data_IF_900598281554
#
_entry.id   IF_900598281554
#
_cell.length_a   1.000
_cell.length_b   1.000
_cell.length_c   1.000
_cell.angle_alpha   90.00
_cell.angle_beta   90.00
_cell.angle_gamma   90.00
#
_symmetry.space_group_name_H-M   'P 1'
#
loop_
_entity.id
_entity.type
_entity.pdbx_description
1 polymer ?
#
# COMPACT_ATOMS: atom_id res chain seq x y z
N UNK A 1 14.38 -16.33 -9.39
CA UNK A 1 14.46 -17.11 -8.07
C UNK A 1 13.10 -17.58 -7.37
N UNK A 2 14.18 -18.69 -6.53
CA UNK A 2 12.50 -19.20 -6.21
C UNK A 2 12.68 -19.48 -5.06
N UNK A 3 11.65 -19.11 -3.73
CA UNK A 3 11.47 -19.85 -2.70
C UNK A 3 11.11 -21.24 -2.02
N UNK A 4 11.74 -21.62 -0.82
CA UNK A 4 10.80 -22.40 -0.26
C UNK A 4 11.01 -22.24 1.46
N UNK A 5 10.10 -22.81 2.21
CA UNK A 5 10.10 -22.81 3.39
C UNK A 5 10.48 -24.08 4.48
N UNK A 6 11.72 -23.79 5.47
CA UNK A 6 12.59 -24.21 6.66
C UNK A 6 11.59 -24.73 7.80
N UNK A 7 11.34 -25.30 8.81
CA UNK A 7 10.59 -25.78 9.55
C UNK A 7 11.74 -26.56 10.45
N UNK A 8 12.97 -25.99 11.94
CA UNK A 8 13.05 -27.11 12.21
C UNK A 8 12.25 -27.44 13.12
N UNK A 9 12.42 -29.24 13.36
CA UNK A 9 11.67 -29.54 13.85
C UNK A 9 12.50 -30.15 15.21
N UNK A 10 11.92 -31.14 16.19
CA UNK A 10 12.64 -32.07 16.93
C UNK A 10 12.18 -33.57 16.85
N UNK A 11 11.31 -33.78 16.26
CA UNK A 11 10.14 -35.01 15.55
C UNK A 11 9.99 -34.66 14.42
N UNK A 12 10.93 -35.61 13.57
CA UNK A 12 10.30 -35.49 12.55
C UNK A 12 9.29 -36.17 12.03
N UNK A 13 8.55 -37.40 12.29
CA UNK A 13 7.62 -38.00 12.31
C UNK A 13 6.52 -38.09 12.66
N UNK A 14 6.38 -36.85 14.07
CA UNK A 14 5.51 -36.10 13.95
C UNK A 14 4.97 -34.86 13.52
N UNK A 15 6.10 -34.18 13.34
CA UNK A 15 6.09 -33.11 11.85
C UNK A 15 4.80 -33.44 11.05
N UNK A 16 5.80 -34.69 10.04
CA UNK A 16 4.98 -35.02 9.26
C UNK A 16 3.48 -35.16 9.51
N UNK A 17 2.94 -35.84 10.29
CA UNK A 17 2.04 -36.48 10.53
C UNK A 17 0.88 -34.90 10.98
N UNK A 18 0.74 -34.29 11.74
CA UNK A 18 0.98 -33.08 12.11
C UNK A 18 0.40 -32.21 10.89
N UNK A 19 1.31 -31.55 10.40
CA UNK A 19 1.09 -31.01 8.96
C UNK A 19 0.46 -31.58 8.04
N UNK A 20 -0.03 -32.99 7.87
CA UNK A 20 -0.83 -33.29 6.85
C UNK A 20 -2.10 -33.63 7.73
N UNK A 21 -2.03 -33.25 8.61
CA UNK A 21 -3.81 -33.50 9.63
C UNK A 21 -3.99 -32.39 9.68
N UNK A 22 -3.04 -31.39 10.05
CA UNK A 22 -3.70 -29.72 10.21
C UNK A 22 -4.12 -28.87 8.83
N UNK A 23 -3.17 -29.14 7.83
CA UNK A 23 -3.03 -28.38 6.51
C UNK A 23 -3.12 -29.05 5.57
N UNK A 24 -3.29 -30.70 5.30
CA UNK A 24 -3.75 -31.23 4.34
C UNK A 24 -2.27 -31.56 3.57
N UNK A 25 -1.39 -31.02 4.37
CA UNK A 25 0.20 -31.43 3.08
C UNK A 25 0.70 -32.85 2.98
N UNK A 26 1.51 -33.03 1.68
CA UNK A 26 1.78 -34.49 1.88
C UNK A 26 3.02 -34.61 1.71
N UNK A 27 3.77 -35.82 2.08
CA UNK A 27 4.98 -36.30 2.19
C UNK A 27 5.28 -36.76 0.26
N UNK A 28 6.33 -35.59 -0.01
CA UNK A 28 6.55 -35.82 -1.18
C UNK A 28 7.90 -37.10 -1.77
N UNK A 29 9.02 -36.69 -0.72
CA UNK A 29 10.24 -36.98 -0.25
C UNK A 29 11.06 -37.57 0.72
N UNK A 30 11.87 -38.03 0.91
CA UNK A 30 12.87 -37.87 2.61
C UNK A 30 13.53 -37.09 1.99
N UNK A 31 14.65 -36.18 2.70
CA UNK A 31 16.46 -35.57 2.13
C UNK A 31 16.82 -36.62 3.27
N UNK A 32 17.74 -38.15 3.27
CA UNK A 32 18.11 -38.38 4.05
C UNK A 32 17.37 -38.90 5.63
N UNK A 33 17.96 -38.99 6.39
CA UNK A 33 17.27 -39.11 7.44
C UNK A 33 16.19 -38.44 8.45
N UNK A 34 17.29 -37.15 8.03
CA UNK A 34 16.75 -35.99 8.77
C UNK A 34 15.72 -35.17 8.11
N UNK A 35 15.17 -34.94 7.20
CA UNK A 35 14.50 -34.36 6.18
C UNK A 35 13.10 -34.62 5.58
N UNK A 36 12.39 -33.97 5.43
CA UNK A 36 11.09 -34.59 4.51
C UNK A 36 11.08 -33.19 3.65
N UNK A 37 10.22 -33.39 2.19
CA UNK A 37 9.46 -32.55 1.65
C UNK A 37 8.22 -32.82 1.62
N UNK A 38 7.51 -31.66 2.04
CA UNK A 38 6.36 -31.83 2.05
C UNK A 38 5.88 -30.61 1.14
N UNK A 39 4.45 -31.44 0.21
CA UNK A 39 3.69 -30.96 -0.90
C UNK A 39 2.25 -30.15 -0.39
N UNK A 40 1.67 -29.33 -0.81
CA UNK A 40 -0.12 -29.05 -1.23
C UNK A 40 0.01 -27.34 -0.82
N UNK A 41 1.26 -26.08 -0.66
CA UNK A 41 1.09 -24.92 -0.39
C UNK A 41 1.96 -24.77 -1.74
N UNK A 42 2.03 -23.10 -2.10
CA UNK A 42 2.65 -22.81 -3.06
C UNK A 42 4.15 -22.81 -3.24
N UNK A 43 4.60 -22.49 -1.78
CA UNK A 43 5.79 -22.93 -1.51
C UNK A 43 6.06 -24.09 -0.94
N UNK A 44 7.04 -25.10 -1.00
CA UNK A 44 7.05 -26.46 -0.64
C UNK A 44 7.76 -26.35 1.19
N UNK A 45 7.14 -27.31 1.47
CA UNK A 45 7.49 -26.83 3.52
C UNK A 45 8.58 -28.22 3.59
N UNK A 46 9.78 -27.99 4.02
CA UNK A 46 10.73 -28.63 4.56
C UNK A 46 10.75 -28.74 5.70
N UNK A 47 10.54 -30.16 6.32
CA UNK A 47 10.71 -30.37 7.96
C UNK A 47 12.21 -30.61 7.94
N UNK A 48 12.53 -29.88 9.21
CA UNK A 48 14.56 -30.30 9.26
C UNK A 48 14.40 -31.04 10.61
N UNK A 49 14.98 -32.41 10.72
CA UNK A 49 15.02 -32.72 12.45
C UNK A 49 16.15 -32.39 13.16
N UNK A 50 16.29 -31.27 13.90
CA UNK A 50 17.37 -30.85 14.93
C UNK A 50 17.29 -30.46 16.28
N UNK A 51 17.72 -31.26 17.02
CA UNK A 51 17.91 -31.70 18.19
C UNK A 51 17.70 -30.55 18.85
N UNK A 52 16.52 -30.93 20.09
CA UNK A 52 16.61 -29.39 21.11
C UNK A 52 17.47 -28.92 21.78
N UNK A 53 18.35 -28.16 22.44
CA UNK A 53 19.95 -27.40 22.85
C UNK A 53 20.45 -27.51 22.32
N UNK A 54 20.67 -27.35 21.23
CA UNK A 54 21.43 -27.32 19.72
C UNK A 54 21.47 -25.61 19.41
N UNK A 55 22.23 -25.21 19.10
CA UNK A 55 22.81 -23.86 18.44
C UNK A 55 22.08 -23.61 17.22
N UNK A 56 20.87 -22.74 17.24
CA UNK A 56 20.41 -22.12 16.16
C UNK A 56 21.17 -22.31 14.52
N UNK A 57 21.95 -21.15 14.98
CA UNK A 57 22.92 -20.96 13.64
C UNK A 57 24.02 -20.63 14.78
N UNK A 58 25.56 -20.81 13.40
CA UNK A 58 26.97 -20.95 14.09
C UNK A 58 27.46 -19.41 14.70
N UNK A 59 26.77 -18.28 14.19
CA UNK A 59 27.41 -16.77 15.08
C UNK A 59 26.02 -16.37 16.06
N UNK A 60 25.18 -17.03 16.34
CA UNK A 60 24.05 -16.90 17.68
C UNK A 60 24.05 -18.44 18.67
N UNK A 61 24.32 -18.09 19.78
CA UNK A 61 23.83 -18.73 21.08
C UNK A 61 22.97 -19.67 21.55
N UNK A 62 21.73 -19.01 20.82
CA UNK A 62 20.53 -19.15 21.23
C UNK A 62 20.41 -20.44 20.38
N UNK A 63 19.82 -21.44 21.75
CA UNK A 63 19.80 -23.05 21.51
C UNK A 63 18.37 -23.25 20.98
N UNK A 64 17.74 -24.09 19.69
CA UNK A 64 16.76 -24.50 19.67
C UNK A 64 16.12 -25.01 21.19
N UNK A 65 14.51 -24.19 21.33
CA UNK A 65 14.22 -24.58 22.72
C UNK A 65 12.75 -25.57 22.03
N UNK A 66 12.45 -24.59 21.14
CA UNK A 66 10.62 -25.91 20.29
C UNK A 66 9.63 -25.55 21.30
N UNK A 67 9.98 -24.63 22.67
CA UNK A 67 8.53 -23.54 23.52
C UNK A 67 8.09 -22.44 22.23
N UNK A 68 6.78 -22.55 22.23
CA UNK A 68 6.67 -20.95 21.55
C UNK A 68 7.56 -20.08 21.88
N UNK A 69 7.64 -19.45 20.85
CA UNK A 69 8.80 -18.50 20.35
C UNK A 69 8.17 -17.51 19.40
N UNK A 70 8.66 -16.08 19.62
CA UNK A 70 8.12 -15.42 18.54
C UNK A 70 9.05 -15.32 17.55
N UNK A 71 8.80 -15.43 16.35
CA UNK A 71 9.48 -14.90 15.17
C UNK A 71 8.69 -14.13 14.28
N UNK A 72 9.73 -12.74 13.42
CA UNK A 72 9.06 -11.93 12.86
C UNK A 72 8.60 -12.19 11.55
N UNK A 73 8.37 -13.22 11.15
CA UNK A 73 8.29 -14.52 10.15
C UNK A 73 7.10 -15.11 10.43
N UNK A 74 5.71 -15.24 9.86
CA UNK A 74 4.76 -15.84 10.49
C UNK A 74 4.44 -16.50 8.86
N UNK A 75 3.45 -17.87 8.69
CA UNK A 75 3.25 -18.34 7.86
C UNK A 75 1.48 -18.72 7.79
N UNK A 76 1.18 -18.01 6.95
CA UNK A 76 -0.18 -17.70 6.52
C UNK A 76 -0.96 -18.42 5.82
N UNK A 77 -1.72 -19.97 6.31
CA UNK A 77 -2.84 -20.56 5.82
C UNK A 77 -4.07 -20.38 5.09
N UNK A 78 -4.07 -19.83 4.31
CA UNK A 78 -5.50 -19.40 3.54
C UNK A 78 -6.27 -20.34 3.16
N UNK A 79 -7.58 -20.16 3.76
CA UNK A 79 -8.54 -21.44 3.78
C UNK A 79 -10.23 -20.79 3.53
N UNK A 80 -10.82 -21.64 2.77
CA UNK A 80 -12.07 -20.93 2.43
C UNK A 80 -13.22 -21.21 3.75
N UNK A 81 -12.84 -21.81 5.31
CA UNK A 81 -13.71 -21.90 6.51
C UNK A 81 -12.43 -21.84 7.02
N UNK A 82 -12.04 -20.76 7.99
CA UNK A 82 -11.74 -20.23 8.75
C UNK A 82 -11.91 -21.08 10.08
N UNK A 83 -13.09 -20.87 10.63
CA UNK A 83 -13.13 -21.52 12.12
C UNK A 83 -13.19 -23.06 11.68
N UNK A 84 -13.15 -23.70 10.80
CA UNK A 84 -13.17 -25.30 10.66
C UNK A 84 -12.23 -25.84 10.51
N UNK A 85 -11.21 -24.82 10.07
CA UNK A 85 -9.64 -25.08 9.89
C UNK A 85 -8.68 -25.18 11.19
N UNK A 86 -9.23 -23.85 12.09
CA UNK A 86 -8.79 -23.48 13.18
C UNK A 86 -8.81 -24.94 14.18
N UNK A 87 -10.36 -25.65 14.11
CA UNK A 87 -10.74 -26.79 14.48
C UNK A 87 -9.79 -27.76 14.08
N UNK A 88 -9.97 -28.27 12.95
CA UNK A 88 -8.42 -29.13 12.31
C UNK A 88 -7.41 -28.92 12.76
N UNK A 89 -6.83 -28.02 13.20
CA UNK A 89 -5.42 -27.58 13.31
C UNK A 89 -5.43 -27.65 14.84
N UNK A 90 -5.90 -27.67 15.25
CA UNK A 90 -6.25 -27.69 16.87
C UNK A 90 -5.86 -29.34 17.54
N UNK A 91 -7.22 -29.82 16.50
CA UNK A 91 -7.27 -31.47 16.87
C UNK A 91 -5.90 -32.59 16.38
N UNK A 92 -5.37 -31.37 15.45
CA UNK A 92 -3.96 -31.87 14.79
C UNK A 92 -2.58 -31.94 15.88
N UNK A 93 -2.92 -31.00 16.92
CA UNK A 93 -2.09 -30.78 18.22
C UNK A 93 -1.42 -29.39 17.76
N UNK A 94 -1.99 -28.63 16.92
CA UNK A 94 -2.23 -26.59 17.19
C UNK A 94 -2.68 -26.06 18.59
N UNK A 95 -1.53 -25.03 19.19
CA UNK A 95 -1.81 -24.27 19.98
C UNK A 95 -3.17 -23.08 19.33
N UNK A 96 -4.41 -23.22 19.66
CA UNK A 96 -4.66 -22.04 19.56
C UNK A 96 -4.59 -20.24 20.67
N UNK A 97 -4.43 -19.58 19.64
CA UNK A 97 -3.18 -17.85 21.04
C UNK A 97 -4.77 -17.09 20.76
N UNK A 98 -4.97 -16.71 19.80
CA UNK A 98 -5.96 -15.73 19.41
C UNK A 98 -7.27 -16.42 18.38
N UNK A 99 -8.73 -16.39 18.44
CA UNK A 99 -9.61 -16.62 17.99
C UNK A 99 -9.58 -15.91 16.98
N UNK A 100 -10.43 -16.61 15.32
CA UNK A 100 -11.04 -15.95 14.21
C UNK A 100 -11.05 -14.59 15.04
N UNK A 101 -10.99 -13.31 14.25
CA UNK A 101 -11.63 -12.41 14.33
C UNK A 101 -11.51 -11.97 12.85
N UNK A 102 -12.96 -11.31 12.60
CA UNK A 102 -13.44 -10.35 10.78
C UNK A 102 -13.03 -9.29 10.99
N UNK A 103 -12.41 -8.61 10.12
CA UNK A 103 -12.14 -7.28 9.18
C UNK A 103 -12.90 -7.51 8.04
N UNK A 104 -12.63 -5.94 7.13
CA UNK A 104 -13.06 -5.61 5.97
C UNK A 104 -12.57 -6.66 4.74
N UNK A 105 -11.12 -7.00 5.32
CA UNK A 105 -10.37 -7.77 3.90
C UNK A 105 -10.74 -9.21 4.28
N UNK A 106 -11.14 -10.19 5.28
CA UNK A 106 -11.02 -11.39 6.07
C UNK A 106 -11.19 -11.97 7.26
N UNK A 107 -10.57 -12.71 7.74
CA UNK A 107 -11.03 -13.48 9.25
C UNK A 107 -9.77 -14.01 9.28
N UNK A 108 -9.38 -13.65 10.47
CA UNK A 108 -7.42 -14.46 10.90
C UNK A 108 -7.47 -14.76 12.42
N UNK A 109 -7.21 -15.99 12.16
CA UNK A 109 -6.71 -16.53 13.71
C UNK A 109 -5.49 -16.70 13.90
N UNK A 110 -4.91 -16.36 15.24
CA UNK A 110 -3.49 -16.85 15.59
C UNK A 110 -3.17 -18.45 16.28
N UNK A 111 -1.80 -19.01 16.04
CA UNK A 111 -1.75 -20.40 16.40
C UNK A 111 -0.27 -20.46 16.41
N UNK A 112 0.17 -21.22 17.58
CA UNK A 112 1.10 -21.76 16.92
C UNK A 112 1.06 -23.45 17.13
N UNK A 113 2.20 -24.03 16.06
CA UNK A 113 2.55 -25.32 16.34
C UNK A 113 3.03 -25.91 17.22
N UNK A 114 3.22 -27.59 17.05
CA UNK A 114 3.75 -28.31 18.33
C UNK A 114 4.88 -28.12 18.58
N UNK A 115 5.82 -27.22 17.87
CA UNK A 115 7.32 -26.69 18.25
C UNK A 115 7.29 -25.10 18.09
N UNK A 116 6.31 -24.62 18.78
CA UNK A 116 6.46 -23.36 18.97
C UNK A 116 6.58 -22.03 17.72
N UNK A 117 6.45 -22.84 16.53
CA UNK A 117 6.54 -21.62 15.22
C UNK A 117 4.76 -20.97 15.36
N UNK A 118 4.88 -19.67 14.96
CA UNK A 118 3.39 -18.85 14.63
C UNK A 118 3.22 -19.12 13.28
N UNK A 119 1.56 -19.66 13.35
CA UNK A 119 1.27 -19.69 11.91
C UNK A 119 -0.30 -18.73 11.87
N UNK A 120 -0.28 -18.51 11.12
CA UNK A 120 -1.90 -17.61 10.83
C UNK A 120 -2.93 -18.71 9.97
N UNK A 121 -4.43 -18.82 10.75
CA UNK A 121 -5.34 -19.35 9.44
C UNK A 121 -6.23 -18.28 9.03
N UNK A 122 -6.06 -17.85 7.71
CA UNK A 122 -6.72 -16.97 7.10
C UNK A 122 -7.72 -17.23 6.14
N UNK A 123 -8.92 -16.71 6.12
CA UNK A 123 -10.06 -16.61 4.92
C UNK A 123 -10.16 -15.44 4.46
N UNK A 124 -10.29 -14.97 2.95
CA UNK A 124 -10.30 -14.21 2.68
C UNK A 124 -11.94 -13.62 2.53
N UNK A 125 -12.34 -12.52 2.65
CA UNK A 125 -13.75 -12.04 2.56
C UNK A 125 -13.77 -10.79 1.29
N UNK A 126 -14.72 -10.53 0.50
CA UNK A 126 -15.13 -9.52 -0.38
C UNK A 126 -13.84 -9.94 -0.93
N UNK A 127 -13.07 -8.76 -1.74
CA UNK A 127 -11.63 -8.95 -2.00
C UNK A 127 -10.30 -9.16 -1.63
N UNK A 128 -10.36 -9.53 -0.60
CA UNK A 128 -9.24 -9.82 0.59
C UNK A 128 -8.52 -8.61 0.75
N UNK A 129 -7.17 -8.60 1.01
CA UNK A 129 -6.72 -7.35 0.80
C UNK A 129 -6.79 -6.34 0.34
N UNK A 130 -6.77 -6.36 -0.91
CA UNK A 130 -7.68 -5.25 -1.66
C UNK A 130 -8.28 -4.25 -1.10
N UNK A 131 -8.89 -4.77 -0.75
CA UNK A 131 -9.87 -4.08 0.22
C UNK A 131 -9.15 -3.00 1.05
N UNK A 132 -8.52 -3.11 1.56
CA UNK A 132 -7.34 -2.51 2.42
C UNK A 132 -6.19 -2.09 1.73
N UNK A 133 -5.95 -2.57 0.60
CA UNK A 133 -4.72 -1.86 -0.36
C UNK A 133 -4.73 -0.03 -0.10
N UNK A 134 -3.75 -0.05 -0.30
CA UNK A 134 -3.67 1.62 -0.40
C UNK A 134 -4.03 1.76 -2.08
N UNK A 135 -4.79 2.51 -2.48
CA UNK A 135 -4.89 2.70 -4.34
C UNK A 135 -3.68 2.92 -5.12
N UNK A 136 -3.50 2.01 -5.52
CA UNK A 136 -2.63 2.36 -6.86
C UNK A 136 -2.80 3.73 -7.82
N UNK A 137 -2.26 4.77 -8.18
CA UNK A 137 -2.62 5.66 -8.89
C UNK A 137 -1.35 5.37 -9.32
N UNK A 138 -1.73 5.16 -11.19
CA UNK A 138 -0.93 5.37 -12.63
C UNK A 138 -0.82 6.47 -13.30
N UNK A 139 0.16 7.49 -13.57
CA UNK A 139 0.30 8.73 -14.38
C UNK A 139 1.38 8.29 -15.57
N UNK A 140 0.08 8.96 -16.31
CA UNK A 140 0.15 8.92 -18.09
C UNK A 140 0.79 10.57 -18.62
N UNK A 141 1.49 10.57 -19.45
CA UNK A 141 1.75 11.59 -20.43
C UNK A 141 0.70 11.90 -20.81
N UNK A 142 -0.18 12.81 -20.75
CA UNK A 142 -1.20 13.62 -21.47
C UNK A 142 -0.60 14.63 -23.11
N UNK A 143 -1.33 14.37 -24.28
CA UNK A 143 -1.12 14.94 -25.30
C UNK A 143 -2.17 16.13 -25.39
N UNK A 144 -1.95 16.93 -27.03
CA UNK A 144 -3.07 18.04 -27.46
C UNK A 144 -4.02 17.40 -27.17
N UNK A 145 -4.66 16.32 -27.43
CA UNK A 145 -5.77 15.50 -27.85
C UNK A 145 -6.71 15.98 -26.47
N UNK A 146 -5.91 15.24 -25.16
CA UNK A 146 -6.66 15.60 -24.33
C UNK A 146 -7.00 16.67 -23.48
N UNK A 147 -6.63 17.76 -24.43
CA UNK A 147 -7.29 19.46 -23.52
C UNK A 147 -8.82 19.62 -23.07
N UNK A 148 -9.50 18.79 -24.30
CA UNK A 148 -11.14 18.79 -23.72
C UNK A 148 -11.10 17.91 -22.69
N UNK A 149 -11.01 16.97 -22.34
CA UNK A 149 -10.93 15.97 -21.20
C UNK A 149 -10.89 16.35 -20.32
N UNK A 150 -9.61 16.93 -20.41
CA UNK A 150 -9.34 17.55 -19.31
C UNK A 150 -9.93 19.02 -18.89
N UNK A 151 -10.15 19.69 -19.76
CA UNK A 151 -11.30 21.05 -19.33
C UNK A 151 -12.22 21.01 -18.82
N UNK A 152 -12.92 19.64 -19.03
CA UNK A 152 -14.17 18.91 -18.87
C UNK A 152 -14.57 18.43 -16.90
N UNK A 153 -12.76 17.73 -16.98
CA UNK A 153 -12.19 17.47 -15.51
C UNK A 153 -12.43 18.71 -14.63
N UNK A 154 -11.38 19.64 -14.92
CA UNK A 154 -10.97 20.87 -14.64
C UNK A 154 -12.43 21.06 -14.00
N UNK A 155 -13.83 21.66 -14.96
CA UNK A 155 -14.72 22.64 -14.76
C UNK A 155 -15.99 21.61 -13.69
N UNK A 156 -15.68 20.29 -13.51
CA UNK A 156 -16.09 19.23 -12.44
C UNK A 156 -15.45 19.62 -11.56
N UNK A 157 -14.11 19.40 -11.12
CA UNK A 157 -13.76 19.75 -9.93
C UNK A 157 -13.89 20.76 -9.37
N UNK A 158 -13.79 22.07 -10.44
CA UNK A 158 -13.81 23.14 -9.55
C UNK A 158 -15.07 24.19 -9.41
N UNK A 159 -16.36 23.55 -10.05
CA UNK A 159 -17.49 23.83 -10.64
C UNK A 159 -18.34 24.78 -9.12
N UNK A 160 -18.22 23.49 -7.96
CA UNK A 160 -19.25 24.04 -6.95
C UNK A 160 -18.08 25.16 -5.98
N UNK A 161 -16.80 25.22 -6.31
CA UNK A 161 -16.69 26.41 -5.04
C UNK A 161 -16.15 27.57 -6.24
N UNK A 162 -16.60 27.31 -7.76
CA UNK A 162 -16.63 28.63 -8.67
C UNK A 162 -18.24 29.39 -8.26
N UNK A 163 -19.16 28.72 -8.43
CA UNK A 163 -20.51 28.82 -8.49
C UNK A 163 -20.80 29.42 -6.82
N UNK A 164 -19.94 29.09 -5.58
CA UNK A 164 -20.05 29.59 -4.35
C UNK A 164 -19.55 30.98 -4.65
N UNK A 165 -18.87 31.39 -5.49
CA UNK A 165 -17.83 32.68 -5.57
C UNK A 165 -18.90 33.27 -5.92
N UNK A 166 -19.63 33.16 -6.82
CA UNK A 166 -20.72 33.47 -8.12
C UNK A 166 -19.31 34.10 -9.37
N UNK A 167 -18.33 33.03 -9.70
CA UNK A 167 -17.50 33.10 -10.79
C UNK A 167 -17.34 32.34 -11.49
N UNK A 168 -17.96 31.15 -11.53
CA UNK A 168 -18.29 30.53 -12.75
C UNK A 168 -18.85 30.41 -14.14
N UNK A 169 -17.91 30.54 -15.03
CA UNK A 169 -17.57 31.27 -15.90
C UNK A 169 -16.72 29.89 -17.42
N UNK A 170 -17.71 28.94 -17.70
CA UNK A 170 -17.21 28.41 -18.66
C UNK A 170 -15.40 28.81 -19.75
N UNK A 171 -16.47 29.96 -20.22
CA UNK A 171 -15.16 30.23 -21.75
C UNK A 171 -13.94 31.00 -20.61
N UNK A 172 -14.11 31.61 -19.39
CA UNK A 172 -13.03 31.43 -18.68
C UNK A 172 -12.22 30.44 -18.06
N UNK A 173 -12.56 29.53 -17.97
CA UNK A 173 -12.30 28.17 -17.28
C UNK A 173 -11.45 27.71 -18.17
N UNK A 174 -11.83 27.51 -19.83
CA UNK A 174 -11.35 27.10 -20.49
C UNK A 174 -9.82 28.47 -21.12
N UNK A 175 -10.02 29.72 -21.09
CA UNK A 175 -9.11 30.96 -21.13
C UNK A 175 -7.89 30.10 -19.92
N UNK A 176 -8.21 30.13 -18.68
CA UNK A 176 -7.56 29.42 -17.90
C UNK A 176 -6.62 28.23 -17.77
N UNK A 177 -6.94 27.56 -18.73
CA UNK A 177 -6.53 26.05 -18.59
C UNK A 177 -5.56 26.05 -20.00
N UNK A 178 -6.43 26.87 -20.81
CA UNK A 178 -5.76 26.79 -21.97
C UNK A 178 -4.13 27.92 -22.10
N UNK A 179 -3.94 28.81 -21.20
CA UNK A 179 -2.99 29.78 -20.79
C UNK A 179 -1.67 28.83 -20.38
N UNK A 180 -1.76 28.21 -19.67
CA UNK A 180 -0.94 27.07 -18.62
C UNK A 180 -0.63 25.62 -19.35
N UNK A 181 -1.50 25.48 -20.06
CA UNK A 181 -1.57 23.78 -20.55
C UNK A 181 -0.39 23.72 -21.39
N UNK A 182 0.31 22.66 -21.00
CA UNK A 182 1.54 22.21 -21.46
C UNK A 182 1.54 20.79 -21.12
N UNK A 183 1.40 19.52 -22.55
CA UNK A 183 1.57 18.26 -21.99
C UNK A 183 2.57 18.04 -21.50
N UNK A 184 3.59 18.52 -22.16
CA UNK A 184 4.88 17.71 -21.90
C UNK A 184 5.08 18.40 -20.46
N UNK A 185 4.02 18.88 -19.56
CA UNK A 185 3.99 19.36 -18.00
C UNK A 185 3.04 18.54 -17.59
N UNK A 186 2.20 17.69 -18.12
CA UNK A 186 0.60 17.14 -17.34
C UNK A 186 0.83 16.21 -17.52
N UNK A 187 0.09 15.72 -16.53
CA UNK A 187 -0.01 13.61 -16.22
C UNK A 187 -1.37 13.69 -15.97
N UNK A 188 -1.71 12.83 -16.38
CA UNK A 188 -2.77 12.17 -16.15
C UNK A 188 -3.16 11.09 -14.87
N UNK A 189 -4.13 11.48 -13.91
CA UNK A 189 -4.22 10.41 -12.57
C UNK A 189 -4.89 9.34 -12.99
N UNK A 190 -4.58 8.11 -12.98
CA UNK A 190 -5.42 7.29 -13.48
C UNK A 190 -5.74 6.12 -12.26
N UNK A 191 -6.48 5.87 -11.99
CA UNK A 191 -7.02 4.40 -10.99
C UNK A 191 -8.26 3.44 -11.32
N UNK A 192 -7.90 2.23 -11.56
CA UNK A 192 -8.92 1.41 -11.97
C UNK A 192 -9.27 1.12 -13.53
N UNK A 193 -7.83 1.72 -14.33
CA UNK A 193 -7.63 1.86 -15.96
C UNK A 193 -9.01 3.44 -16.03
N UNK A 194 -9.21 4.29 -14.95
CA UNK A 194 -10.15 5.36 -15.43
C UNK A 194 -9.28 6.59 -15.11
N UNK A 195 -9.24 7.82 -16.04
CA UNK A 195 -8.85 9.21 -15.36
C UNK A 195 -9.45 9.57 -14.78
N UNK A 196 -8.90 9.67 -13.05
CA UNK A 196 -9.84 10.34 -12.08
C UNK A 196 -9.27 11.73 -12.34
N UNK A 197 -8.14 12.60 -12.55
CA UNK A 197 -7.47 13.23 -12.24
C UNK A 197 -6.47 13.68 -13.39
N UNK A 198 -5.72 14.97 -12.86
CA UNK A 198 -4.79 15.52 -13.74
C UNK A 198 -4.20 16.44 -12.92
N UNK A 199 -2.64 16.17 -13.33
CA UNK A 199 -1.94 17.54 -12.88
C UNK A 199 -1.15 17.90 -13.56
N UNK A 200 -0.19 19.52 -13.22
CA UNK A 200 0.75 19.96 -14.19
C UNK A 200 1.90 20.91 -13.32
N UNK A 201 2.73 20.31 -13.69
CA UNK A 201 4.14 20.60 -12.55
C UNK A 201 5.43 20.47 -14.09
N UNK A 202 5.43 21.88 -13.81
CA UNK A 202 6.45 22.16 -14.84
C UNK A 202 7.88 23.35 -13.87
N UNK A 203 8.72 23.22 -14.40
CA UNK A 203 10.03 24.32 -14.13
C UNK A 203 9.49 25.71 -13.91
N UNK A 204 9.81 25.89 -12.79
CA UNK A 204 9.76 28.23 -12.42
C UNK A 204 10.57 28.47 -11.99
N UNK A 205 11.42 29.06 -12.30
CA UNK A 205 12.92 29.64 -11.77
C UNK A 205 13.78 28.66 -11.27
N UNK A 206 14.19 28.54 -9.64
CA UNK A 206 15.17 27.57 -8.58
C UNK A 206 14.27 26.65 -8.50
N UNK A 207 12.93 25.93 -9.23
CA UNK A 207 11.84 25.34 -8.76
C UNK A 207 11.08 24.52 -9.48
N UNK A 208 10.10 24.46 -9.02
CA UNK A 208 9.15 23.67 -9.90
C UNK A 208 7.39 24.77 -9.47
N UNK A 209 6.67 24.61 -10.61
CA UNK A 209 5.28 25.11 -10.03
C UNK A 209 4.40 24.28 -10.52
N UNK A 210 3.34 23.51 -10.08
CA UNK A 210 1.89 23.21 -9.66
C UNK A 210 0.79 23.97 -9.67
N UNK A 211 0.80 24.30 -11.20
CA UNK A 211 -0.12 25.06 -11.89
C UNK A 211 -1.70 24.55 -11.82
N UNK A 212 -1.79 23.36 -12.08
CA UNK A 212 -3.10 22.42 -12.12
C UNK A 212 -2.96 21.13 -10.53
N UNK A 213 -3.52 20.84 -10.13
CA UNK A 213 -4.02 19.67 -9.78
C UNK A 213 -5.78 19.62 -9.43
N UNK A 214 -6.18 18.53 -9.89
CA UNK A 214 -7.49 18.43 -9.98
C UNK A 214 -8.14 16.68 -9.86
N UNK A 215 -9.19 16.26 -8.98
CA UNK A 215 -8.97 14.84 -9.09
C UNK A 215 -10.79 15.38 -9.23
N UNK A 216 -11.46 14.74 -9.62
CA UNK A 216 -12.88 14.31 -9.84
C UNK A 216 -14.03 14.46 -8.96
N UNK A 217 -14.88 15.07 -8.50
CA UNK A 217 -15.32 15.03 -6.69
C UNK A 217 -16.11 13.44 -6.15
N UNK A 218 -16.32 12.27 -7.49
CA UNK A 218 -16.59 11.46 -6.81
C UNK A 218 -15.51 10.53 -6.42
N UNK A 219 -13.99 10.63 -6.89
CA UNK A 219 -12.94 10.52 -6.42
C UNK A 219 -12.27 11.24 -5.23
N UNK A 220 -12.76 12.40 -4.80
CA UNK A 220 -12.28 13.12 -3.42
C UNK A 220 -12.98 12.53 -2.27
N UNK A 221 -12.08 12.95 -1.18
CA UNK A 221 -12.50 12.68 0.02
C UNK A 221 -11.37 11.59 0.43
N UNK A 222 -10.80 10.82 -0.56
CA UNK A 222 -10.27 8.84 -0.38
C UNK A 222 -8.85 9.27 -0.50
N UNK A 223 -8.61 10.64 -0.06
CA UNK A 223 -7.09 10.46 0.47
C UNK A 223 -5.86 10.57 -1.13
N UNK A 224 -6.65 10.07 -2.56
CA UNK A 224 -5.99 10.65 -3.28
C UNK A 224 -5.24 11.66 -3.51
N UNK A 225 -5.80 13.03 -3.87
CA UNK A 225 -5.34 14.01 -4.04
C UNK A 225 -3.96 14.14 -2.80
N UNK A 226 -3.87 13.69 -1.77
CA UNK A 226 -2.28 13.47 -1.04
C UNK A 226 -1.54 12.95 -1.46
N UNK A 227 -2.01 11.52 -1.70
CA UNK A 227 -1.08 10.48 -3.03
C UNK A 227 -0.12 11.10 -3.67
N UNK A 228 -0.74 11.80 -4.96
CA UNK A 228 -0.43 12.75 -5.61
C UNK A 228 0.30 13.87 -5.06
N UNK A 229 0.20 14.73 -4.50
CA UNK A 229 0.68 15.93 -3.86
C UNK A 229 2.56 15.10 -2.99
N UNK A 230 1.94 13.96 -2.57
CA UNK A 230 3.33 13.49 -2.01
C UNK A 230 4.22 13.38 -2.61
N UNK A 231 3.75 12.32 -3.78
CA UNK A 231 5.08 11.83 -4.91
C UNK A 231 5.64 12.88 -5.67
N UNK A 232 4.79 14.01 -5.83
CA UNK A 232 5.28 15.37 -6.27
C UNK A 232 6.32 15.98 -5.74
N UNK A 233 5.66 16.34 -4.08
CA UNK A 233 6.82 16.77 -3.22
C UNK A 233 8.21 15.72 -2.95
N UNK A 234 8.04 14.27 -2.70
CA UNK A 234 9.20 13.27 -2.91
C UNK A 234 10.70 13.74 -4.25
N UNK A 235 9.84 13.94 -4.90
CA UNK A 235 10.22 13.99 -6.44
C UNK A 235 11.19 15.26 -5.85
N UNK A 236 10.46 16.67 -5.80
CA UNK A 236 10.48 17.89 -5.83
C UNK A 236 12.18 17.71 -4.46
N UNK A 237 11.43 16.84 -3.35
CA UNK A 237 13.07 16.85 -2.14
C UNK A 237 14.14 15.96 -2.62
N UNK A 238 13.58 15.24 -3.39
CA UNK A 238 14.84 14.29 -4.09
C UNK A 238 16.11 15.04 -4.97
N UNK A 239 15.77 16.29 -5.71
CA UNK A 239 16.02 17.38 -6.15
C UNK A 239 16.52 18.39 -5.50
N UNK A 240 16.37 18.55 -4.43
CA UNK A 240 16.33 19.99 -3.62
C UNK A 240 15.39 20.74 -4.27
N UNK A 241 14.63 20.89 -4.92
CA UNK A 241 13.97 21.89 -5.63
C UNK A 241 12.29 22.28 -4.32
N UNK A 242 12.51 23.66 -4.39
CA UNK A 242 10.93 24.25 -3.74
C UNK A 242 9.96 24.24 -4.57
N UNK A 243 8.78 24.03 -4.64
CA UNK A 243 7.24 23.93 -5.24
C UNK A 243 6.16 25.01 -4.80
N UNK A 244 5.78 25.64 -5.99
CA UNK A 244 4.97 27.16 -5.67
C UNK A 244 3.72 26.38 -6.60
N UNK A 245 2.74 27.32 -6.52
CA UNK A 245 0.99 27.23 -6.50
C UNK A 245 0.80 28.50 -6.46
N UNK A 246 -0.57 28.62 -7.14
CA UNK A 246 -1.88 29.63 -5.80
C UNK A 246 -3.26 28.36 -6.52
N UNK A 247 -4.01 29.00 -5.22
CA UNK A 247 -5.17 28.24 -4.85
C UNK A 247 -6.12 29.14 -4.73
N UNK A 248 -7.42 28.92 -5.11
CA UNK A 248 -8.30 29.87 -5.19
C UNK A 248 -8.83 30.52 -3.87
N UNK A 249 -9.29 31.89 -3.46
CA UNK A 249 -9.06 32.06 -2.18
C UNK A 249 -10.91 31.27 -1.67
N UNK A 250 -10.99 31.34 -0.45
CA UNK A 250 -12.31 30.55 0.04
C UNK A 250 -12.35 29.00 -0.48
N UNK A 251 -11.88 28.15 -1.13
CA UNK A 251 -11.70 27.01 -1.26
C UNK A 251 -10.87 26.14 -0.29
N UNK A 252 -11.47 24.69 -0.13
CA UNK A 252 -10.64 23.90 0.87
C UNK A 252 -9.39 23.36 0.31
N UNK A 253 -8.95 23.71 -0.72
CA UNK A 253 -7.65 23.49 -1.13
C UNK A 253 -6.28 24.14 -0.53
N UNK A 254 -7.29 25.35 -0.08
CA UNK A 254 -6.21 26.09 1.05
C UNK A 254 -5.72 25.61 2.02
N UNK A 255 -6.98 24.38 2.64
CA UNK A 255 -6.56 23.78 4.25
C UNK A 255 -5.30 21.98 3.81
N UNK A 256 -6.06 21.99 2.15
CA UNK A 256 -5.10 20.68 1.53
C UNK A 256 -3.75 21.13 1.93
N UNK A 257 -3.12 22.80 0.87
CA UNK A 257 -1.71 22.82 0.95
C UNK A 257 -1.28 22.97 2.11
N UNK A 258 -1.97 24.01 2.78
CA UNK A 258 -1.11 24.24 4.02
C UNK A 258 -0.60 22.86 5.04
N UNK A 259 -1.90 22.28 5.43
CA UNK A 259 -0.98 20.61 5.55
C UNK A 259 0.13 19.85 5.08
N UNK A 260 0.18 20.05 3.96
CA UNK A 260 1.17 19.49 3.44
C UNK A 260 2.42 20.43 3.02
N UNK A 261 2.76 21.35 4.30
CA UNK A 261 3.48 21.99 4.33
C UNK A 261 4.14 23.03 3.25
N UNK A 262 2.79 23.53 2.77
CA UNK A 262 3.18 24.94 1.98
C UNK A 262 2.57 26.14 3.03
N UNK A 263 3.27 27.10 2.56
CA UNK A 263 3.16 28.66 3.59
C UNK A 263 2.51 29.38 2.42
N UNK A 264 1.73 30.76 2.89
CA UNK A 264 1.83 31.41 2.31
C UNK A 264 2.32 32.32 1.98
N UNK A 265 2.89 32.93 0.59
CA UNK A 265 3.91 33.83 0.32
C UNK A 265 3.30 35.44 -0.41
N UNK A 266 1.84 35.13 -0.84
CA UNK A 266 1.30 36.29 -1.12
C UNK A 266 -0.38 35.73 -1.75
N UNK A 267 -0.74 36.99 -2.11
CA UNK A 267 -2.24 36.69 -1.80
C UNK A 267 -2.70 37.63 -3.25
N UNK A 268 -3.56 37.77 -4.08
CA UNK A 268 -4.56 38.61 -5.03
C UNK A 268 -6.21 38.63 -4.69
N UNK A 269 -6.50 39.62 -5.38
CA UNK A 269 -7.92 39.34 -5.30
C UNK A 269 -9.00 37.87 -5.11
N UNK A 270 -8.25 36.99 -6.09
CA UNK A 270 -8.77 35.75 -6.22
C UNK A 270 -8.11 34.40 -5.84
N UNK A 271 -6.53 34.58 -5.36
CA UNK A 271 -5.56 33.23 -5.66
C UNK A 271 -4.90 34.02 -4.53
N UNK A 272 -4.35 32.92 -3.74
CA UNK A 272 -3.65 32.94 -2.57
C UNK A 272 -2.24 31.96 -3.17
N UNK A 273 -1.26 32.33 -2.89
CA UNK A 273 0.42 31.78 -3.48
C UNK A 273 0.64 31.46 -2.39
N UNK A 274 1.19 30.14 -2.53
CA UNK A 274 2.07 29.09 -2.04
C UNK A 274 2.94 29.21 -2.06
N UNK A 275 4.33 28.45 -1.30
CA UNK A 275 5.53 27.84 -1.40
C UNK A 275 5.62 26.78 -0.37
N UNK A 276 6.32 25.91 -0.99
CA UNK A 276 6.99 24.95 -0.30
C UNK A 276 8.43 24.60 -0.71
N UNK A 277 9.10 25.07 0.75
CA UNK A 277 11.14 25.25 0.39
C UNK A 277 11.04 23.75 0.14
N UNK A 278 12.59 23.88 -0.62
CA UNK A 278 12.93 22.15 -0.43
C UNK A 278 13.55 21.96 1.03
N UNK A 279 14.01 20.66 1.05
CA UNK A 279 14.09 20.01 2.51
C UNK A 279 15.50 21.13 2.78
N UNK A 280 16.07 21.74 3.76
CA UNK A 280 17.06 22.02 4.09
C UNK A 280 18.32 21.41 3.75
N UNK A 281 19.53 21.17 3.38
CA UNK A 281 20.33 20.68 3.78
C UNK A 281 20.53 20.56 5.84
N UNK A 282 20.61 19.59 5.79
CA UNK A 282 20.98 19.69 7.23
C UNK A 282 22.25 19.67 7.26
N UNK A 283 22.86 21.46 7.70
CA UNK A 283 24.37 21.74 8.00
C UNK A 283 24.52 20.75 9.03
#
# INVERSE_FOLDING_TARGET
MRILVNIDVPDLEHAIDFYHRAFGLTLRRRLGPKAAEMLGAEAPIYLLEKAAGTPAAGATRQPRDYARHWTPVHLDVVVEDADRAVQQAVAAGARLEDPAVSHSWGRIAHLSDPYGHGICILQFLGRGYDEVATPQLRYSPVSEADFEDLLALRIEAMRESLERLGRFDPQRARSRLRSTFRPEHTWSIERDDQRIGFYALRPDGDGLRLDHLYIRPAAQGLGLGGQVLGRILQEADSRGLPVSLSALRDSDSNRFYRRHGFVQTGESEWDIDYLRPAPGKAD
#
